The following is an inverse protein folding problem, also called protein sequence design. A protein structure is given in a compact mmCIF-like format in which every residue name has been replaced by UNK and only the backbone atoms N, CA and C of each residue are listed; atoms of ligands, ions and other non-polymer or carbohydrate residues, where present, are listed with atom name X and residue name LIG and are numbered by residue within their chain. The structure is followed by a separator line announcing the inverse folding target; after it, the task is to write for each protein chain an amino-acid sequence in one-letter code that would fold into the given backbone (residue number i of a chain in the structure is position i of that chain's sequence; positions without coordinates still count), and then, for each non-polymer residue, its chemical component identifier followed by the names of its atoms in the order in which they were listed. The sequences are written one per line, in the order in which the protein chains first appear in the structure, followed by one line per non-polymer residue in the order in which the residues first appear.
data_IF_848255013026
#
_entry.id   IF_848255013026
#
_cell.length_a   1.000
_cell.length_b   1.000
_cell.length_c   1.000
_cell.angle_alpha   90.00
_cell.angle_beta   90.00
_cell.angle_gamma   90.00
#
_symmetry.space_group_name_H-M   'P 1'
#
loop_
_entity.id
_entity.type
_entity.pdbx_description
1 polymer ?
#
# COMPACT_ATOMS: atom_id res chain seq x y z
N UNK A 1 20.00 -3.13 -5.81
CA UNK A 1 19.37 -4.48 -4.97
C UNK A 1 19.79 -5.46 -4.91
N UNK A 2 19.51 -6.69 -4.21
CA UNK A 2 20.35 -7.78 -4.32
C UNK A 2 18.91 -9.09 -4.48
N UNK A 3 19.10 -10.28 -5.11
CA UNK A 3 18.13 -10.92 -5.67
C UNK A 3 16.83 -11.23 -4.78
N UNK A 4 17.25 -11.39 -2.85
CA UNK A 4 16.63 -12.01 -2.33
C UNK A 4 15.88 -10.27 -1.82
N UNK A 5 16.09 -9.30 -1.40
CA UNK A 5 15.64 -7.91 -1.37
C UNK A 5 14.57 -7.61 -3.00
N UNK A 6 15.10 -7.92 -3.82
CA UNK A 6 13.70 -7.92 -5.22
C UNK A 6 12.73 -8.79 -5.21
N UNK A 7 12.91 -10.08 -4.52
CA UNK A 7 12.04 -11.29 -3.91
C UNK A 7 11.03 -10.57 -3.24
N UNK A 8 11.42 -10.06 -1.85
CA UNK A 8 10.65 -9.68 -1.09
C UNK A 8 10.11 -8.35 -1.08
N UNK A 9 10.21 -7.18 -2.51
CA UNK A 9 9.95 -6.14 -2.61
C UNK A 9 8.63 -6.58 -3.56
N UNK A 10 9.01 -7.69 -4.41
CA UNK A 10 7.61 -7.53 -5.12
C UNK A 10 6.49 -8.86 -4.49
N UNK A 11 6.91 -9.33 -3.68
CA UNK A 11 6.15 -9.86 -2.37
C UNK A 11 5.50 -8.85 -1.94
N UNK A 12 6.00 -8.32 -0.68
CA UNK A 12 5.36 -6.84 -0.40
C UNK A 12 4.37 -5.97 -1.17
N UNK A 13 4.93 -5.75 -2.34
CA UNK A 13 3.80 -5.27 -3.27
C UNK A 13 2.65 -5.81 -3.78
N UNK A 14 2.79 -7.12 -3.74
CA UNK A 14 1.47 -8.02 -3.96
C UNK A 14 0.69 -8.51 -3.52
N UNK A 15 1.15 -8.02 -1.95
CA UNK A 15 0.58 -8.35 -0.42
C UNK A 15 -0.65 -6.66 -0.33
N UNK A 16 0.13 -5.87 -0.61
CA UNK A 16 -0.68 -4.31 -0.65
C UNK A 16 -1.58 -4.31 -1.48
N UNK A 17 -1.30 -4.99 -2.95
CA UNK A 17 -2.57 -4.24 -3.85
C UNK A 17 -3.12 -5.44 -3.27
N UNK A 18 -3.32 -6.94 -2.89
CA UNK A 18 -4.39 -7.86 -2.02
C UNK A 18 -5.34 -6.86 -1.25
N UNK A 19 -4.44 -6.23 -0.40
CA UNK A 19 -5.00 -5.11 0.97
C UNK A 19 -5.46 -3.96 0.81
N UNK A 20 -5.35 -3.49 -0.53
CA UNK A 20 -5.96 -2.53 -1.20
C UNK A 20 -7.60 -2.70 -1.34
N UNK A 21 -7.52 -3.91 -2.73
CA UNK A 21 -8.54 -4.67 -3.34
C UNK A 21 -9.97 -4.92 -1.94
N UNK A 22 -9.10 -5.81 -0.63
CA UNK A 22 -10.15 -6.02 0.35
C UNK A 22 -10.91 -4.72 1.21
N UNK A 23 -9.59 -3.42 1.19
CA UNK A 23 -10.55 -2.14 1.90
C UNK A 23 -11.43 -1.40 0.85
N UNK A 24 -11.04 -1.56 -0.26
CA UNK A 24 -12.63 -0.81 -1.46
C UNK A 24 -13.60 -2.15 -0.92
N UNK A 25 -13.54 -3.68 -1.03
CA UNK A 25 -14.89 -3.93 -1.23
C UNK A 25 -15.04 -3.98 0.81
N UNK A 26 -14.42 -3.72 1.16
CA UNK A 26 -14.97 -3.23 3.03
C UNK A 26 -15.61 -1.78 3.13
N UNK A 27 -15.19 -0.99 2.21
CA UNK A 27 -16.02 0.72 2.11
C UNK A 27 -17.51 0.25 1.13
N UNK A 28 -17.08 -0.52 0.61
CA UNK A 28 -18.50 -0.57 -0.99
C UNK A 28 -19.73 -1.37 0.37
N UNK A 29 -19.01 -2.32 1.75
CA UNK A 29 -19.80 -3.01 1.59
C UNK A 29 -20.86 -2.09 2.91
N UNK A 30 -19.29 -1.06 3.56
CA UNK A 30 -20.28 -0.10 4.67
C UNK A 30 -20.81 1.11 4.19
N UNK A 31 -20.68 1.29 3.07
CA UNK A 31 -21.86 2.41 2.21
C UNK A 31 -23.24 1.42 1.78
N UNK A 32 -23.32 0.27 1.86
CA UNK A 32 -24.09 -0.60 1.12
C UNK A 32 -24.77 -0.90 2.35
N UNK A 33 -24.62 -1.27 3.54
CA UNK A 33 -25.13 -1.29 4.93
C UNK A 33 -25.82 0.62 5.49
N UNK A 34 -24.97 1.28 6.05
CA UNK A 34 -25.26 2.70 5.97
C UNK A 34 -26.80 3.37 4.82
N UNK A 35 -26.50 2.82 3.72
CA UNK A 35 -27.87 2.92 2.87
C UNK A 35 -29.13 2.45 2.67
N UNK A 36 -28.72 1.09 3.45
CA UNK A 36 -30.14 -0.38 3.73
C UNK A 36 -30.71 -0.31 4.73
N UNK A 37 -29.60 -0.13 5.98
CA UNK A 37 -30.32 -0.15 7.05
C UNK A 37 -29.11 -0.11 8.53
N UNK A 38 -29.21 1.38 9.05
CA UNK A 38 -28.48 1.32 9.71
C UNK A 38 -28.23 0.27 11.52
N UNK A 39 -28.02 -0.56 11.24
CA UNK A 39 -27.74 -1.52 11.92
C UNK A 39 -26.15 -1.36 12.61
N UNK A 40 -25.85 -0.42 13.55
CA UNK A 40 -25.05 0.05 14.32
C UNK A 40 -23.51 -0.86 14.48
N UNK A 41 -24.27 -2.21 14.71
CA UNK A 41 -22.98 -3.06 15.17
C UNK A 41 -21.93 -3.85 14.14
N UNK A 42 -23.00 -3.88 12.88
CA UNK A 42 -22.31 -4.43 11.55
C UNK A 42 -21.12 -3.08 11.05
N UNK A 43 -22.05 -2.03 11.16
CA UNK A 43 -21.15 -0.40 10.32
C UNK A 43 -19.82 -0.74 11.43
N UNK A 44 -19.99 -0.36 12.97
CA UNK A 44 -19.26 -0.62 13.69
C UNK A 44 -17.83 -1.82 13.43
N UNK A 45 -18.22 -2.83 13.12
CA UNK A 45 -17.05 -4.30 12.90
C UNK A 45 -16.22 -3.83 11.67
N UNK A 46 -17.25 -3.18 10.48
CA UNK A 46 -16.43 -2.58 9.71
C UNK A 46 -15.30 -1.96 9.74
N UNK A 47 -15.63 -0.66 10.38
CA UNK A 47 -14.87 0.49 10.77
C UNK A 47 -13.56 0.04 11.69
N UNK A 48 -13.97 -0.72 12.54
CA UNK A 48 -12.97 -1.69 13.15
C UNK A 48 -12.01 -2.22 12.23
N UNK A 49 -12.15 -3.38 11.01
CA UNK A 49 -11.40 -3.62 10.22
C UNK A 49 -10.61 -3.02 9.09
N UNK A 50 -11.68 -1.53 8.94
CA UNK A 50 -10.49 -0.79 7.68
C UNK A 50 -9.93 -0.12 8.68
N UNK A 51 -9.98 0.16 10.21
CA UNK A 51 -8.88 0.74 10.67
C UNK A 51 -7.48 0.08 10.38
N UNK A 52 -7.52 -1.33 10.54
CA UNK A 52 -6.65 -2.70 10.99
C UNK A 52 -6.11 -2.13 9.73
N UNK A 53 -6.50 -2.23 8.32
CA UNK A 53 -6.01 -2.98 7.49
C UNK A 53 -5.45 -1.32 7.04
N UNK A 54 -5.53 0.04 7.40
CA UNK A 54 -5.26 1.00 6.65
C UNK A 54 -3.99 0.58 8.05
N UNK A 55 -3.40 0.69 9.02
CA UNK A 55 -2.47 0.34 9.48
C UNK A 55 -1.18 -0.74 9.11
N UNK A 56 -2.17 -1.86 8.42
CA UNK A 56 -1.65 -3.03 7.52
C UNK A 56 -0.48 -1.75 6.29
N UNK A 57 -1.53 -1.46 5.84
CA UNK A 57 -1.02 -0.68 4.89
C UNK A 57 -0.03 0.64 4.74
N UNK A 58 -0.28 1.27 6.28
CA UNK A 58 1.03 1.81 6.39
C UNK A 58 2.15 1.11 6.43
N UNK A 59 2.09 0.28 7.11
CA UNK A 59 3.36 -0.54 7.73
C UNK A 59 4.03 -1.27 6.08
N UNK A 60 3.22 -1.93 5.26
CA UNK A 60 3.63 -2.57 4.09
C UNK A 60 4.33 -0.85 3.01
N UNK A 61 4.15 0.09 3.14
CA UNK A 61 4.61 1.32 2.61
C UNK A 61 5.93 1.81 3.21
N UNK A 62 5.82 1.57 4.40
CA UNK A 62 7.45 1.91 5.23
C UNK A 62 8.30 0.48 4.64
N UNK A 63 7.49 -0.53 4.34
CA UNK A 63 8.72 -1.36 4.05
C UNK A 63 9.08 -1.27 2.37
N UNK A 64 8.42 -0.94 1.44
CA UNK A 64 8.49 -0.92 0.62
C UNK A 64 9.50 0.79 0.00
N UNK A 65 9.48 1.43 1.03
CA UNK A 65 10.51 2.70 0.82
C UNK A 65 11.34 2.33 1.50
N UNK A 66 11.62 1.52 2.61
CA UNK A 66 13.05 0.74 3.47
C UNK A 66 14.22 0.17 2.12
N UNK A 67 13.12 -0.76 1.28
CA UNK A 67 13.51 -1.67 0.06
C UNK A 67 14.10 -1.10 -0.70
N UNK A 68 13.53 -0.05 -1.19
CA UNK A 68 14.25 1.45 -2.59
C UNK A 68 14.99 2.04 -1.71
N UNK A 69 16.19 1.96 -2.39
CA UNK A 69 17.32 2.82 -2.16
C UNK A 69 16.84 4.15 -3.01
N UNK A 70 15.96 4.91 -2.60
CA UNK A 70 16.15 6.27 -3.13
C UNK A 70 17.04 7.30 -3.52
N UNK A 71 18.13 7.09 -2.29
CA UNK A 71 19.06 8.37 -2.78
C UNK A 71 19.93 7.63 -4.39
N UNK A 72 20.19 6.38 -3.83
CA UNK A 72 21.01 5.96 -5.33
C UNK A 72 20.02 5.76 -6.48
N UNK A 73 18.90 5.71 -6.70
CA UNK A 73 18.28 6.25 -7.98
C UNK A 73 18.05 7.89 -8.08
N UNK A 74 18.19 8.54 -7.38
CA UNK A 74 18.01 9.76 -7.62
C UNK A 74 19.00 10.40 -8.17
N UNK A 75 20.63 9.76 -7.32
CA UNK A 75 21.54 10.13 -8.32
C UNK A 75 22.09 9.37 -9.32
N UNK A 76 21.15 7.71 -9.57
CA UNK A 76 21.56 7.61 -10.62
C UNK A 76 20.75 8.60 -12.51
N UNK A 77 19.50 8.74 -11.88
CA UNK A 77 18.58 10.25 -12.38
C UNK A 77 19.78 11.28 -12.73
N UNK A 78 20.69 11.95 -11.77
CA UNK A 78 21.28 12.76 -12.13
C UNK A 78 21.97 12.86 -13.09
N UNK A 79 22.93 11.26 -12.48
CA UNK A 79 23.88 10.60 -13.63
C UNK A 79 24.06 11.08 -15.15
N UNK A 80 22.09 10.31 -14.84
CA UNK A 80 22.44 10.32 -16.27
C UNK A 80 21.54 11.58 -17.40
N UNK A 81 20.90 12.31 -16.44
CA UNK A 81 20.52 13.60 -17.52
C UNK A 81 21.74 14.49 -17.48
N UNK A 82 23.14 14.48 -16.52
CA UNK A 82 24.50 15.03 -16.99
C UNK A 82 25.01 14.79 -18.16
N UNK A 83 24.82 13.03 -18.48
CA UNK A 83 25.16 12.66 -19.50
C UNK A 83 24.71 13.01 -20.74
N UNK A 84 22.76 13.37 -20.83
CA UNK A 84 22.25 13.45 -21.54
C UNK A 84 22.32 15.04 -22.69
N UNK A 85 22.75 16.20 -21.54
CA UNK A 85 23.15 17.55 -22.05
C UNK A 85 24.66 17.34 -22.34
N UNK A 86 25.42 16.95 -22.87
CA UNK A 86 26.70 16.54 -23.65
C UNK A 86 26.54 15.62 -24.70
#
# INVERSE_FOLDING_TARGET
MDAANKAILERTKKTRSVSRSLVTKQINKLESEISNTADKTTVHEIYMQLISKFEELSTLDKEIENLIDIESLEEEIVTREEYRDI
#
